data_IF_370748403016
#
_entry.id   IF_370748403016
#
_cell.length_a   1.000
_cell.length_b   1.000
_cell.length_c   1.000
_cell.angle_alpha   90.00
_cell.angle_beta   90.00
_cell.angle_gamma   90.00
#
_symmetry.space_group_name_H-M   'P 1'
#
loop_
_entity.id
_entity.type
_entity.pdbx_description
1 polymer ?
#
# COMPACT_ATOMS: atom_id res chain seq x y z
N UNK A 1 53.08 8.89 -33.12
CA UNK A 1 53.15 8.32 -31.51
C UNK A 1 51.60 8.29 -31.60
N UNK A 2 51.47 6.79 -31.51
CA UNK A 2 49.61 6.41 -31.35
C UNK A 2 49.60 5.83 -29.97
N UNK A 3 48.69 6.57 -28.94
CA UNK A 3 48.22 6.13 -27.70
C UNK A 3 47.03 5.18 -27.90
N UNK A 4 47.38 3.91 -27.42
CA UNK A 4 46.43 3.26 -26.91
C UNK A 4 45.22 3.31 -26.11
N UNK A 5 44.52 3.48 -26.00
CA UNK A 5 43.37 3.61 -24.90
C UNK A 5 42.99 2.01 -24.35
N UNK A 6 43.54 1.64 -23.55
CA UNK A 6 42.73 0.18 -22.60
C UNK A 6 41.45 0.57 -22.40
N UNK A 7 40.92 0.00 -22.46
CA UNK A 7 39.49 0.14 -21.92
C UNK A 7 39.16 -1.48 -21.38
N UNK A 8 39.07 -0.74 -19.55
CA UNK A 8 38.84 -1.81 -19.22
C UNK A 8 37.21 -2.14 -18.65
N UNK A 9 37.05 -3.53 -19.13
CA UNK A 9 35.31 -3.97 -18.98
C UNK A 9 35.20 -4.33 -17.55
N UNK A 10 35.33 -3.78 -16.85
CA UNK A 10 34.50 -4.52 -15.08
C UNK A 10 33.41 -4.97 -15.45
N UNK A 11 32.96 -6.78 -15.81
CA UNK A 11 32.36 -7.27 -15.45
C UNK A 11 32.03 -7.86 -14.56
N UNK A 12 31.30 -7.41 -13.60
CA UNK A 12 30.25 -7.95 -12.83
C UNK A 12 29.54 -8.95 -12.70
N UNK A 13 30.38 -9.64 -12.62
CA UNK A 13 29.46 -11.00 -12.96
C UNK A 13 28.88 -11.17 -11.42
N UNK A 14 27.18 -11.00 -10.92
CA UNK A 14 26.12 -11.45 -10.33
C UNK A 14 26.37 -12.47 -9.95
N UNK A 15 27.14 -12.65 -9.14
CA UNK A 15 27.72 -14.20 -8.25
C UNK A 15 25.96 -14.09 -7.70
N UNK A 16 24.90 -15.33 -8.27
CA UNK A 16 23.59 -15.78 -7.39
C UNK A 16 24.36 -16.04 -6.18
N UNK A 17 24.78 -15.46 -4.73
CA UNK A 17 24.91 -16.08 -3.66
C UNK A 17 23.49 -17.02 -3.03
N UNK A 18 23.40 -18.19 -3.56
CA UNK A 18 22.84 -19.89 -2.91
C UNK A 18 22.87 -19.47 -1.50
N UNK A 19 21.80 -18.26 -0.89
CA UNK A 19 21.67 -18.77 0.41
C UNK A 19 21.50 -20.02 0.95
N UNK A 20 22.54 -20.25 2.11
CA UNK A 20 22.66 -21.79 3.23
C UNK A 20 21.38 -21.87 3.33
N UNK A 21 20.46 -23.26 3.21
CA UNK A 21 19.24 -23.82 3.43
C UNK A 21 19.19 -23.08 4.98
N UNK A 22 19.12 -22.55 5.59
CA UNK A 22 18.90 -22.10 6.82
C UNK A 22 17.69 -22.87 7.17
N UNK A 23 17.98 -24.23 8.21
CA UNK A 23 16.38 -25.22 8.74
C UNK A 23 16.61 -24.14 9.98
N UNK A 24 15.23 -23.09 10.11
CA UNK A 24 15.07 -22.73 11.20
C UNK A 24 14.07 -21.34 10.68
N UNK A 25 13.71 -20.79 11.83
CA UNK A 25 12.11 -20.17 11.83
C UNK A 25 12.50 -18.76 11.26
N UNK A 26 13.88 -18.01 10.29
CA UNK A 26 14.23 -16.87 10.23
C UNK A 26 13.32 -15.90 9.37
N UNK A 27 13.16 -15.04 9.86
CA UNK A 27 12.02 -14.13 8.76
C UNK A 27 12.80 -12.90 7.98
N UNK A 28 12.37 -12.99 6.76
CA UNK A 28 13.45 -11.87 5.75
C UNK A 28 13.02 -10.68 5.80
N UNK A 29 13.46 -9.89 5.93
CA UNK A 29 13.03 -8.55 6.01
C UNK A 29 13.63 -7.66 5.27
N UNK A 30 13.38 -7.12 3.93
CA UNK A 30 14.06 -6.11 3.23
C UNK A 30 13.42 -4.35 3.77
N UNK A 31 14.42 -3.57 4.10
CA UNK A 31 14.06 -2.42 4.69
C UNK A 31 13.96 -1.18 2.94
N UNK A 32 12.85 -1.11 3.11
CA UNK A 32 12.59 -0.14 1.81
C UNK A 32 13.70 0.96 1.27
N UNK A 33 14.43 1.00 1.75
CA UNK A 33 15.39 2.04 1.48
C UNK A 33 16.88 1.48 1.57
N UNK A 34 17.10 0.29 1.41
CA UNK A 34 17.79 -0.82 1.23
C UNK A 34 17.59 -1.69 0.34
N UNK A 35 18.18 -2.10 -0.82
CA UNK A 35 18.14 -3.15 -1.70
C UNK A 35 18.35 -4.93 -0.50
N UNK A 36 19.37 -4.75 0.29
CA UNK A 36 19.86 -5.49 0.96
C UNK A 36 18.37 -6.62 1.88
N UNK A 37 18.56 -7.72 1.64
CA UNK A 37 17.66 -8.52 2.26
C UNK A 37 18.62 -8.99 3.37
N UNK A 38 17.91 -8.30 4.90
CA UNK A 38 18.61 -8.74 6.07
C UNK A 38 17.67 -9.80 6.36
N UNK A 39 18.28 -10.87 6.59
CA UNK A 39 17.97 -12.11 7.37
C UNK A 39 17.96 -12.29 8.99
N UNK A 40 17.42 -11.78 9.87
CA UNK A 40 17.23 -12.15 11.21
C UNK A 40 16.45 -13.61 11.61
N UNK A 41 17.34 -13.96 12.11
CA UNK A 41 17.20 -15.30 13.01
C UNK A 41 16.05 -15.13 14.61
N UNK A 42 16.55 -13.94 15.14
CA UNK A 42 15.73 -13.08 16.05
C UNK A 42 15.21 -12.04 16.16
N UNK A 43 13.90 -11.93 15.97
CA UNK A 43 13.32 -10.61 15.49
C UNK A 43 13.45 -9.69 16.90
N UNK A 44 14.10 -8.53 16.45
CA UNK A 44 13.95 -7.55 17.85
C UNK A 44 12.58 -7.12 18.05
N UNK A 45 12.00 -6.50 19.16
CA UNK A 45 10.65 -6.25 19.29
C UNK A 45 10.84 -4.81 19.39
N UNK A 46 9.86 -4.16 18.97
CA UNK A 46 9.96 -2.98 18.87
C UNK A 46 10.56 -1.86 19.32
N UNK A 47 10.90 -1.85 20.86
CA UNK A 47 11.48 -1.02 21.41
C UNK A 47 13.65 -1.16 21.00
N UNK A 48 13.67 -2.43 20.57
CA UNK A 48 15.32 -2.97 19.65
C UNK A 48 15.06 -2.39 18.48
N UNK A 49 14.03 -1.93 17.59
CA UNK A 49 13.84 -1.89 15.95
C UNK A 49 14.92 -0.84 15.70
N UNK A 50 15.59 -1.07 14.52
CA UNK A 50 16.90 -0.77 13.95
C UNK A 50 16.43 0.75 13.36
N UNK A 51 15.37 1.11 14.08
CA UNK A 51 15.02 2.42 12.91
C UNK A 51 14.44 2.44 11.82
N UNK A 52 14.48 1.46 11.13
CA UNK A 52 13.63 1.64 10.13
C UNK A 52 12.31 1.66 9.83
N UNK A 53 12.28 2.65 8.56
CA UNK A 53 10.96 3.16 8.54
C UNK A 53 9.86 2.30 7.78
N UNK A 54 10.35 1.43 7.13
CA UNK A 54 8.98 0.53 6.72
C UNK A 54 10.49 -0.59 6.27
N UNK A 55 9.48 -2.13 6.28
CA UNK A 55 9.78 -2.92 5.92
C UNK A 55 8.75 -4.03 4.92
N UNK A 56 9.86 -4.87 3.70
CA UNK A 56 8.70 -5.37 3.39
C UNK A 56 8.89 -7.28 3.97
N UNK A 57 8.10 -7.77 4.01
CA UNK A 57 8.53 -8.83 4.94
C UNK A 57 8.74 -10.06 3.45
N UNK A 58 9.83 -10.49 3.54
CA UNK A 58 10.04 -11.96 2.47
C UNK A 58 9.88 -13.09 2.36
N UNK A 59 8.86 -13.62 2.44
CA UNK A 59 9.05 -15.18 2.91
C UNK A 59 9.35 -15.78 2.07
N UNK A 60 10.81 -16.93 2.99
CA UNK A 60 10.96 -17.46 2.11
C UNK A 60 10.61 -18.56 1.72
N UNK A 61 10.02 -18.79 0.54
CA UNK A 61 9.28 -19.60 -0.19
C UNK A 61 8.97 -20.62 0.00
N UNK A 62 7.65 -20.68 0.91
CA UNK A 62 7.04 -21.87 1.01
C UNK A 62 5.66 -21.16 -0.11
N UNK A 63 5.07 -23.05 -0.45
CA UNK A 63 4.32 -23.13 -1.39
C UNK A 63 3.10 -22.40 -0.81
N UNK A 64 2.96 -21.15 -0.08
CA UNK A 64 1.34 -20.83 0.74
C UNK A 64 0.58 -20.45 -0.49
N UNK A 65 0.04 -20.83 -1.21
CA UNK A 65 -1.16 -20.39 -2.24
C UNK A 65 -1.78 -19.19 -1.50
N UNK A 66 -1.27 -17.95 -2.07
CA UNK A 66 -1.82 -16.27 -1.56
C UNK A 66 -3.05 -17.04 -1.16
N UNK A 67 -3.40 -16.36 -0.08
CA UNK A 67 -5.00 -16.78 0.28
C UNK A 67 -5.92 -16.28 -0.85
N UNK A 68 -6.75 -17.14 -1.21
CA UNK A 68 -7.70 -16.72 -1.93
C UNK A 68 -8.61 -15.68 -1.09
N UNK A 69 -8.63 -14.33 -1.78
CA UNK A 69 -8.80 -13.09 -1.43
C UNK A 69 -10.49 -13.80 -1.84
N UNK A 70 -11.16 -14.12 -0.95
CA UNK A 70 -12.82 -13.94 -1.22
C UNK A 70 -13.13 -12.90 -1.14
N UNK A 71 -14.55 -12.57 -1.81
CA UNK A 71 -15.17 -11.69 -1.46
C UNK A 71 -15.63 -10.83 -0.23
N UNK A 72 -14.21 -10.50 0.39
CA UNK A 72 -14.56 -10.83 2.05
C UNK A 72 -15.24 -8.93 2.08
N UNK A 73 -16.25 -8.79 2.79
CA UNK A 73 -16.31 -7.27 3.02
C UNK A 73 -14.87 -6.88 4.01
N UNK A 74 -15.22 -5.37 4.07
CA UNK A 74 -14.40 -4.52 4.59
C UNK A 74 -14.94 -3.56 5.51
N UNK A 75 -14.04 -3.96 7.05
CA UNK A 75 -14.48 -2.33 8.14
C UNK A 75 -13.55 -1.90 7.89
N UNK A 76 -13.77 -0.14 7.83
CA UNK A 76 -12.27 0.92 7.78
C UNK A 76 -13.04 1.68 8.60
N UNK A 77 -11.87 1.95 9.44
CA UNK A 77 -11.85 3.09 10.92
C UNK A 77 -11.21 4.06 10.40
N UNK A 78 -11.75 4.94 10.98
CA UNK A 78 -11.78 6.71 10.79
C UNK A 78 -10.33 7.11 11.03
N UNK A 79 -8.98 6.19 11.19
CA UNK A 79 -7.83 6.25 11.43
C UNK A 79 -6.87 5.40 10.01
N UNK A 80 -7.90 5.07 9.24
CA UNK A 80 -7.20 4.33 8.08
C UNK A 80 -7.04 2.76 8.40
N UNK A 81 -7.37 2.39 9.25
CA UNK A 81 -7.50 0.93 9.91
C UNK A 81 -8.09 0.16 8.88
N UNK A 82 -8.10 -1.41 8.65
CA UNK A 82 -8.58 -1.48 7.28
C UNK A 82 -9.08 -3.46 8.28
N UNK A 83 -10.29 -3.86 8.03
CA UNK A 83 -10.14 -4.75 8.96
C UNK A 83 -10.73 -5.84 7.74
N UNK A 84 -10.08 -6.68 7.07
CA UNK A 84 -11.03 -7.84 6.32
C UNK A 84 -11.84 -8.73 7.16
N UNK A 85 -12.89 -9.24 6.92
CA UNK A 85 -14.11 -9.98 7.12
C UNK A 85 -15.45 -10.45 7.32
N UNK A 86 -16.19 -10.53 8.10
CA UNK A 86 -18.00 -10.47 7.57
C UNK A 86 -18.29 -10.18 8.73
N UNK A 87 -19.61 -9.59 8.59
CA UNK A 87 -20.78 -8.96 9.73
C UNK A 87 -20.82 -10.71 10.12
N UNK A 88 -21.12 -10.50 11.34
CA UNK A 88 -21.46 -11.52 12.73
C UNK A 88 -23.26 -10.51 13.13
N UNK A 89 -24.53 -11.04 12.90
CA UNK A 89 -25.16 -10.67 13.77
C UNK A 89 -25.96 -11.60 15.14
N UNK A 90 -25.50 -10.94 15.87
CA UNK A 90 -25.42 -11.50 17.62
C UNK A 90 -26.48 -10.90 17.52
N UNK A 91 -27.81 -11.13 17.75
CA UNK A 91 -29.13 -10.88 18.99
C UNK A 91 -29.26 -9.36 18.18
N UNK A 92 -28.96 -8.24 18.77
CA UNK A 92 -29.18 -7.33 18.81
C UNK A 92 -28.02 -5.59 18.13
N UNK A 93 -26.95 -6.51 17.78
CA UNK A 93 -25.84 -5.96 17.44
C UNK A 93 -24.81 -6.24 16.64
N UNK A 94 -24.33 -5.79 15.82
CA UNK A 94 -23.38 -5.72 14.75
C UNK A 94 -22.01 -6.21 15.34
N UNK A 95 -21.64 -7.57 14.81
CA UNK A 95 -20.38 -7.98 15.27
C UNK A 95 -19.66 -7.61 14.02
N UNK A 96 -18.25 -7.78 14.17
CA UNK A 96 -17.46 -8.46 13.03
C UNK A 96 -16.36 -9.20 13.25
N UNK A 97 -16.31 -10.54 12.41
CA UNK A 97 -15.22 -11.23 12.39
C UNK A 97 -14.67 -11.32 10.99
N UNK A 98 -12.68 -11.10 11.95
CA UNK A 98 -11.96 -11.36 11.41
C UNK A 98 -11.52 -12.58 11.51
N UNK A 99 -10.49 -13.49 10.48
CA UNK A 99 -9.75 -14.45 11.07
C UNK A 99 -8.60 -14.61 11.93
N UNK A 100 -7.87 -13.22 11.98
CA UNK A 100 -6.93 -13.06 13.04
C UNK A 100 -7.20 -12.81 14.16
N UNK A 101 -8.86 -12.61 14.93
CA UNK A 101 -8.94 -11.83 16.09
C UNK A 101 -10.37 -12.58 16.43
N UNK A 102 -10.59 -12.44 17.66
CA UNK A 102 -11.95 -12.86 18.37
C UNK A 102 -12.82 -11.77 17.69
N UNK A 103 -14.05 -12.03 17.16
CA UNK A 103 -15.29 -11.23 17.02
C UNK A 103 -15.44 -9.76 18.20
N UNK A 104 -15.92 -9.00 17.23
CA UNK A 104 -15.91 -7.37 18.01
C UNK A 104 -17.00 -6.45 17.39
N UNK A 105 -17.77 -5.66 18.55
CA UNK A 105 -18.94 -4.88 18.17
C UNK A 105 -18.16 -3.45 17.37
N UNK A 106 -19.05 -3.37 16.43
CA UNK A 106 -18.82 -2.19 15.66
C UNK A 106 -19.24 -1.08 15.99
N UNK A 107 -18.31 -0.13 16.08
CA UNK A 107 -17.98 0.96 17.22
C UNK A 107 -18.25 2.51 15.38
N UNK A 108 -19.80 3.08 15.57
CA UNK A 108 -19.97 3.74 14.68
C UNK A 108 -19.19 4.92 14.60
N UNK A 109 -18.87 5.59 15.79
CA UNK A 109 -18.10 6.58 15.90
C UNK A 109 -16.53 6.74 15.37
N UNK A 110 -16.04 5.34 15.37
CA UNK A 110 -14.85 4.74 14.45
C UNK A 110 -14.87 4.47 13.30
N UNK A 111 -15.85 4.49 12.62
CA UNK A 111 -16.44 3.67 11.66
C UNK A 111 -16.11 4.96 10.57
N UNK A 112 -15.32 4.31 9.67
CA UNK A 112 -15.44 5.25 8.53
C UNK A 112 -16.24 4.39 7.18
N UNK A 113 -16.09 3.39 6.81
CA UNK A 113 -16.64 2.49 6.12
C UNK A 113 -16.89 0.93 6.67
N UNK A 114 -18.01 0.53 5.68
CA UNK A 114 -18.24 -1.14 5.95
C UNK A 114 -18.81 -1.23 4.44
N UNK A 115 -18.06 -2.35 3.69
CA UNK A 115 -18.30 -2.39 2.40
C UNK A 115 -17.21 -3.46 1.68
N UNK A 116 -17.02 -3.66 0.72
CA UNK A 116 -15.95 -4.18 0.13
C UNK A 116 -14.83 -3.97 -0.08
N UNK A 117 -13.68 -4.97 -0.06
CA UNK A 117 -12.61 -4.49 0.11
C UNK A 117 -11.85 -3.17 -1.10
N UNK A 118 -11.16 -2.53 -0.17
CA UNK A 118 -11.12 -1.36 -1.51
C UNK A 118 -9.34 -1.22 -0.87
N UNK A 119 -8.47 -0.75 -2.05
CA UNK A 119 -7.58 -0.82 -1.53
C UNK A 119 -6.87 0.83 -1.92
N UNK A 120 -7.06 1.50 -1.50
CA UNK A 120 -6.37 2.85 -1.37
C UNK A 120 -7.06 3.89 -0.55
N UNK A 121 -7.30 5.74 -0.96
CA UNK A 121 -7.98 6.20 0.09
C UNK A 121 -9.49 6.36 -0.52
N UNK A 122 -10.20 5.87 0.91
CA UNK A 122 -11.35 6.26 0.63
C UNK A 122 -11.94 7.60 0.54
N UNK A 123 -13.05 7.42 -0.66
CA UNK A 123 -13.90 9.19 -0.61
C UNK A 123 -14.50 9.76 0.56
N UNK A 124 -13.93 11.01 1.17
CA UNK A 124 -14.59 11.63 1.81
C UNK A 124 -16.12 12.14 1.40
N UNK A 125 -17.40 10.92 2.41
CA UNK A 125 -18.58 12.41 2.33
C UNK A 125 -18.76 12.95 2.56
N UNK A 126 -19.57 14.01 2.74
CA UNK A 126 -20.31 15.31 3.43
C UNK A 126 -21.07 14.72 4.10
N UNK A 127 -22.10 13.59 4.00
CA UNK A 127 -23.05 12.97 4.62
C UNK A 127 -22.66 11.28 4.46
N UNK A 128 -23.35 10.96 5.74
CA UNK A 128 -22.89 9.01 5.71
C UNK A 128 -23.89 8.96 4.50
N UNK A 129 -23.47 7.85 3.55
CA UNK A 129 -24.20 7.18 2.78
C UNK A 129 -24.15 5.69 2.54
N UNK A 130 -25.17 5.01 2.27
CA UNK A 130 -25.66 3.96 1.44
C UNK A 130 -25.55 3.19 0.49
N UNK A 131 -24.92 2.57 -0.26
CA UNK A 131 -25.17 2.34 -1.02
C UNK A 131 -25.77 0.57 -1.51
N UNK A 132 -26.93 0.47 -1.84
CA UNK A 132 -27.59 -0.77 -2.29
C UNK A 132 -26.95 -2.06 -3.28
N UNK A 133 -27.12 -3.08 -3.47
CA UNK A 133 -27.17 -3.90 -4.24
C UNK A 133 -27.33 -3.91 -5.65
N UNK A 134 -28.19 -2.82 -5.72
CA UNK A 134 -28.69 -2.51 -7.10
C UNK A 134 -27.96 -1.07 -7.85
N UNK A 135 -26.89 -1.13 -6.68
CA UNK A 135 -26.32 0.54 -7.16
C UNK A 135 -26.82 1.80 -6.71
N UNK A 136 -28.36 1.95 -6.21
CA UNK A 136 -28.43 3.19 -5.58
C UNK A 136 -27.51 3.75 -4.49
N UNK A 137 -28.16 4.78 -4.36
CA UNK A 137 -27.56 5.68 -3.35
C UNK A 137 -28.41 6.22 -2.24
N UNK A 138 -28.27 6.49 -0.94
CA UNK A 138 -29.08 6.73 -0.32
C UNK A 138 -28.21 7.84 0.77
N UNK A 139 -28.33 9.36 0.89
CA UNK A 139 -27.77 10.16 1.76
C UNK A 139 -28.68 10.27 2.61
N UNK A 140 -27.98 10.58 4.03
CA UNK A 140 -28.68 10.93 5.21
C UNK A 140 -27.60 10.94 6.09
N UNK A 141 -28.29 10.62 7.54
CA UNK A 141 -27.54 10.49 8.87
C UNK A 141 -28.25 9.36 9.53
N UNK A 142 -27.11 8.72 9.62
CA UNK A 142 -27.06 7.04 10.08
C UNK A 142 -27.56 7.10 11.68
N UNK A 143 -28.40 7.04 12.07
CA UNK A 143 -28.64 6.79 13.25
C UNK A 143 -28.44 5.39 14.08
N UNK A 144 -29.00 4.38 13.43
CA UNK A 144 -28.16 2.93 14.03
C UNK A 144 -27.82 1.83 12.96
N UNK A 145 -27.00 1.20 13.29
CA UNK A 145 -26.63 -0.17 12.38
C UNK A 145 -27.20 -1.21 12.98
N UNK A 146 -28.43 -2.19 12.81
CA UNK A 146 -28.92 -3.46 13.98
C UNK A 146 -28.77 -4.68 13.03
N UNK A 147 -29.07 -5.37 13.56
CA UNK A 147 -29.14 -7.02 13.18
C UNK A 147 -30.73 -7.38 12.76
N UNK A 148 -31.82 -6.84 13.19
CA UNK A 148 -32.79 -7.00 12.44
C UNK A 148 -33.57 -5.97 12.24
N UNK A 149 -33.27 -4.54 12.20
CA UNK A 149 -34.29 -3.86 11.42
C UNK A 149 -32.64 -3.45 10.27
N UNK A 150 -31.88 -3.51 9.83
CA UNK A 150 -30.54 -3.31 9.37
C UNK A 150 -30.23 -1.45 9.62
N UNK A 151 -30.17 -0.74 8.46
CA UNK A 151 -29.55 0.27 8.70
C UNK A 151 -30.57 1.58 9.18
N UNK A 152 -30.84 2.05 10.01
CA UNK A 152 -31.49 3.26 10.22
C UNK A 152 -30.77 4.62 9.65
N UNK A 153 -32.06 5.12 8.72
CA UNK A 153 -31.24 6.49 8.07
C UNK A 153 -32.41 7.78 7.84
N UNK A 154 -31.39 8.82 8.11
CA UNK A 154 -32.56 9.70 8.94
C UNK A 154 -32.04 10.60 7.49
N UNK A 155 -33.36 10.71 6.19
CA UNK A 155 -33.56 11.16 4.65
C UNK A 155 -33.77 12.83 4.95
N UNK A 156 -33.21 13.62 4.27
CA UNK A 156 -33.96 14.46 3.89
C UNK A 156 -34.67 14.72 2.56
N UNK A 157 -36.02 15.05 3.12
CA UNK A 157 -36.76 14.79 1.96
C UNK A 157 -37.02 16.58 0.93
N UNK A 158 -36.74 16.11 -0.49
CA UNK A 158 -37.25 17.60 -0.74
C UNK A 158 -37.97 18.75 -0.75
N UNK A 159 -37.84 20.06 -0.21
CA UNK A 159 -38.57 20.81 0.14
C UNK A 159 -39.76 20.77 -0.77
N UNK A 160 -41.25 20.60 -0.59
CA UNK A 160 -42.32 20.95 -1.72
C UNK A 160 -42.32 22.06 -2.01
N UNK A 161 -42.06 23.11 -0.95
CA UNK A 161 -41.74 24.69 -1.39
C UNK A 161 -40.91 25.68 -0.76
N UNK A 162 -40.36 26.49 -1.60
CA UNK A 162 -39.49 27.68 -1.16
C UNK A 162 -38.84 27.84 0.15
N UNK A 163 -40.27 27.49 0.98
CA UNK A 163 -40.23 28.51 2.18
C UNK A 163 -40.47 27.32 3.45
N UNK A 164 -40.71 25.88 2.68
CA UNK A 164 -40.69 24.55 4.05
C UNK A 164 -39.32 24.23 4.57
N UNK A 165 -39.08 23.89 5.74
CA UNK A 165 -38.00 23.02 5.98
C UNK A 165 -37.89 22.32 5.14
N UNK A 166 -36.52 21.21 4.89
CA UNK A 166 -37.01 20.06 4.49
C UNK A 166 -37.72 19.26 5.95
N UNK A 167 -38.37 18.46 5.53
CA UNK A 167 -39.15 17.39 5.85
C UNK A 167 -37.98 16.05 6.21
N UNK A 168 -37.92 15.77 7.64
CA UNK A 168 -37.05 14.66 7.70
C UNK A 168 -37.65 12.84 7.85
N UNK A 169 -37.04 12.18 7.29
CA UNK A 169 -37.81 10.84 7.59
C UNK A 169 -36.68 9.92 7.79
N UNK A 170 -37.20 8.58 8.40
CA UNK A 170 -36.39 7.80 8.95
C UNK A 170 -36.72 6.04 7.72
N UNK A 171 -36.07 6.19 7.68
CA UNK A 171 -35.71 5.33 6.56
C UNK A 171 -34.89 4.01 6.66
N UNK A 172 -35.55 2.59 6.92
CA UNK A 172 -35.29 1.25 7.19
C UNK A 172 -34.54 0.49 6.26
N UNK A 173 -33.34 0.14 6.02
CA UNK A 173 -32.88 -0.34 5.01
C UNK A 173 -32.47 -1.78 5.24
N UNK A 174 -32.85 -2.89 4.93
CA UNK A 174 -32.41 -4.32 5.49
C UNK A 174 -31.21 -4.53 5.18
N UNK A 175 -30.14 -5.33 5.66
CA UNK A 175 -28.77 -5.24 5.57
C UNK A 175 -28.22 -5.83 4.41
N UNK A 176 -28.85 -6.80 3.70
CA UNK A 176 -28.79 -8.18 2.36
C UNK A 176 -29.30 -6.77 1.54
N UNK A 177 -29.82 -5.57 1.46
CA UNK A 177 -29.92 -5.01 0.43
C UNK A 177 -28.74 -4.10 0.21
N UNK A 178 -27.65 -3.79 1.13
CA UNK A 178 -26.88 -3.06 1.58
C UNK A 178 -25.53 -3.71 0.68
N UNK A 179 -24.77 -3.01 0.08
CA UNK A 179 -23.09 -3.45 -0.56
C UNK A 179 -22.05 -2.59 0.37
N UNK A 180 -22.55 -1.39 0.38
CA UNK A 180 -21.69 -0.46 1.17
C UNK A 180 -22.22 0.54 2.01
N UNK A 181 -21.36 1.15 3.51
CA UNK A 181 -22.16 2.28 4.11
C UNK A 181 -20.56 2.68 4.21
N UNK A 182 -20.89 4.19 3.96
CA UNK A 182 -19.75 5.13 4.38
C UNK A 182 -20.59 5.73 5.15
N UNK A 183 -19.71 6.29 6.29
CA UNK A 183 -19.75 8.09 7.05
C UNK A 183 -19.09 8.40 7.05
N UNK A 184 -19.61 9.79 6.89
CA UNK A 184 -19.06 11.18 6.90
C UNK A 184 -18.03 11.53 8.43
N UNK A 185 -17.19 10.50 9.00
CA UNK A 185 -16.50 10.78 9.89
C UNK A 185 -15.27 11.49 9.54
N UNK A 186 -15.03 11.88 10.37
CA UNK A 186 -13.44 12.76 10.38
C UNK A 186 -12.02 12.06 10.46
N UNK A 187 -11.56 11.95 9.37
CA UNK A 187 -10.20 11.20 8.95
C UNK A 187 -9.44 11.41 10.17
N UNK A 188 -8.79 10.69 10.71
CA UNK A 188 -7.53 10.62 11.81
C UNK A 188 -6.07 10.22 11.16
N UNK A 189 -5.36 10.90 10.94
CA UNK A 189 -3.55 10.06 10.90
C UNK A 189 -3.42 9.25 11.73
N UNK A 190 -2.86 8.08 10.69
CA UNK A 190 -2.42 6.84 11.51
C UNK A 190 -0.93 7.12 12.75
N UNK A 191 -1.36 6.18 13.76
CA UNK A 191 -0.10 6.41 14.71
C UNK A 191 0.07 4.84 15.09
N UNK A 192 1.61 5.40 15.53
CA UNK A 192 2.37 3.83 15.95
C UNK A 192 2.94 3.19 15.02
N UNK A 193 2.90 1.72 15.11
CA UNK A 193 3.36 0.84 14.52
C UNK A 193 1.78 0.31 13.55
N UNK A 194 2.70 0.34 11.68
CA UNK A 194 1.39 -0.19 10.90
C UNK A 194 1.65 -1.28 10.43
N UNK A 195 0.74 -2.25 9.98
CA UNK A 195 0.91 -3.34 10.03
C UNK A 195 -0.04 -3.61 8.31
N UNK A 196 0.29 -4.03 7.25
CA UNK A 196 -0.44 -5.21 5.66
C UNK A 196 -0.18 -5.95 6.01
N UNK A 197 -1.65 -6.80 6.10
CA UNK A 197 -2.03 -8.10 6.02
C UNK A 197 -1.74 -8.69 4.90
N UNK A 198 -1.46 -9.87 4.52
CA UNK A 198 -2.09 -10.93 3.53
C UNK A 198 -3.76 -10.96 2.80
N UNK A 199 -4.38 -11.15 4.15
CA UNK A 199 -5.60 -10.49 3.37
C UNK A 199 -6.58 -9.45 3.36
N UNK A 200 -5.86 -8.47 3.38
CA UNK A 200 -5.86 -7.00 3.29
C UNK A 200 -5.85 -6.40 4.31
N UNK A 201 -6.19 -6.63 5.80
CA UNK A 201 -6.27 -5.73 6.68
C UNK A 201 -5.09 -4.73 6.87
N UNK A 202 -5.49 -3.70 7.36
CA UNK A 202 -4.49 -2.90 7.94
C UNK A 202 -4.22 -2.58 9.17
N UNK A 203 -3.79 -3.03 10.34
CA UNK A 203 -3.34 -3.10 11.46
C UNK A 203 -2.70 -1.79 12.21
N UNK A 204 -2.94 -0.97 13.25
CA UNK A 204 -1.57 -0.15 13.74
C UNK A 204 -1.39 -0.54 15.22
N UNK A 205 -1.08 -0.35 15.87
CA UNK A 205 -0.68 -0.83 17.22
C UNK A 205 0.47 0.16 17.84
N UNK A 206 0.89 0.61 19.35
CA UNK A 206 1.79 1.31 19.53
C UNK A 206 2.80 0.00 19.56
N UNK A 207 2.94 -0.95 20.18
CA UNK A 207 3.95 -1.71 20.26
C UNK A 207 3.51 -3.35 19.79
N UNK A 208 4.84 -3.69 19.34
CA UNK A 208 5.05 -5.23 19.12
C UNK A 208 5.90 -6.04 19.71
N UNK A 209 5.77 -7.54 19.69
CA UNK A 209 7.20 -8.66 20.02
C UNK A 209 6.81 -9.57 19.29
N UNK A 210 7.95 -9.93 19.11
CA UNK A 210 8.18 -11.71 18.41
C UNK A 210 7.85 -12.85 19.55
N UNK A 211 6.63 -13.67 19.55
CA UNK A 211 6.43 -14.60 20.19
C UNK A 211 6.26 -16.09 19.64
N UNK A 212 6.92 -16.97 20.37
CA UNK A 212 6.69 -18.28 19.22
C UNK A 212 6.00 -18.14 17.42
N UNK A 213 7.41 -17.34 17.13
CA UNK A 213 7.57 -16.81 15.63
C UNK A 213 6.13 -16.25 14.93
N UNK A 214 5.54 -15.41 15.91
CA UNK A 214 4.41 -14.88 15.75
C UNK A 214 4.49 -13.22 15.99
N UNK A 215 4.36 -12.27 15.23
CA UNK A 215 4.28 -11.16 15.97
C UNK A 215 2.96 -11.10 16.88
N UNK A 216 3.11 -10.63 18.15
CA UNK A 216 2.25 -10.41 19.52
C UNK A 216 2.05 -8.73 19.28
N UNK A 217 0.52 -8.43 18.92
CA UNK A 217 0.44 -6.69 18.72
C UNK A 217 0.10 -6.01 20.61
N UNK A 218 0.24 -4.63 21.01
CA UNK A 218 0.08 -4.66 22.13
C UNK A 218 -0.42 -3.08 22.00
N UNK A 219 -1.39 -2.56 22.40
CA UNK A 219 -2.53 -1.47 22.10
C UNK A 219 -2.89 -1.47 20.63
N UNK A 220 -3.74 -2.04 20.15
CA UNK A 220 -3.98 -2.32 18.87
C UNK A 220 -5.36 -0.94 19.04
N UNK A 221 -5.22 -0.44 17.74
CA UNK A 221 -6.25 0.56 17.70
C UNK A 221 -7.06 0.95 17.36
N UNK A 222 -7.50 -0.19 16.55
CA UNK A 222 -8.84 -1.16 15.35
C UNK A 222 -9.80 -0.98 16.82
N UNK A 223 -9.59 -2.10 17.94
CA UNK A 223 -10.57 -2.03 18.34
C UNK A 223 -9.75 -2.66 20.45
N UNK A 224 -10.39 -2.24 21.31
CA UNK A 224 -10.13 -2.64 22.10
C UNK A 224 -9.96 -4.31 22.56
N UNK A 225 -10.60 -4.68 22.18
CA UNK A 225 -10.86 -6.25 21.81
C UNK A 225 -9.53 -6.90 21.21
N UNK A 226 -8.82 -6.59 20.30
CA UNK A 226 -7.80 -6.87 19.32
C UNK A 226 -6.26 -6.86 19.96
N UNK A 227 -6.56 -6.33 21.19
CA UNK A 227 -4.65 -6.46 21.92
C UNK A 227 -4.69 -7.58 22.46
N UNK A 228 -2.95 -7.91 22.14
CA UNK A 228 -2.89 -9.44 22.63
C UNK A 228 -2.78 -10.10 21.11
N UNK A 229 -3.47 -9.69 20.28
CA UNK A 229 -3.57 -10.48 19.23
C UNK A 229 -1.87 -11.15 18.70
N UNK A 230 -2.11 -12.46 18.17
CA UNK A 230 -0.89 -13.09 17.57
C UNK A 230 -1.25 -13.18 16.46
N UNK A 231 -0.15 -12.58 15.47
CA UNK A 231 0.14 -12.56 13.77
C UNK A 231 1.07 -13.49 13.18
N UNK A 232 0.70 -14.61 12.57
CA UNK A 232 1.69 -15.46 11.82
C UNK A 232 2.09 -14.51 11.13
N UNK A 233 3.86 -14.25 11.28
CA UNK A 233 4.98 -13.56 10.13
C UNK A 233 4.64 -13.67 9.30
N UNK A 234 3.80 -15.04 8.60
CA UNK A 234 4.00 -15.29 7.06
C UNK A 234 2.27 -14.50 6.42
N UNK A 235 1.40 -14.09 7.15
CA UNK A 235 0.69 -13.21 7.06
C UNK A 235 0.54 -11.55 7.21
N UNK A 236 2.20 -11.04 7.17
CA UNK A 236 2.38 -9.93 7.41
C UNK A 236 3.10 -9.60 6.20
N UNK A 237 2.71 -8.43 5.08
CA UNK A 237 3.29 -8.42 4.04
C UNK A 237 4.10 -7.56 4.00
N UNK A 238 3.77 -6.27 5.36
CA UNK A 238 4.82 -5.21 5.28
C UNK A 238 4.42 -5.25 6.78
N UNK A 239 5.69 -3.37 6.98
CA UNK A 239 5.41 -3.03 8.60
C UNK A 239 5.99 -1.44 8.57
N UNK A 240 5.41 -0.41 8.90
CA UNK A 240 5.83 0.20 9.54
C UNK A 240 6.02 0.98 10.82
N UNK A 241 7.14 1.47 11.51
CA UNK A 241 7.14 2.55 12.82
C UNK A 241 6.36 3.44 12.36
N UNK A 242 6.76 3.93 11.29
CA UNK A 242 6.15 5.86 10.86
C UNK A 242 5.25 5.27 9.62
N UNK A 243 4.30 5.13 10.14
CA UNK A 243 3.32 5.37 8.45
C UNK A 243 3.00 6.53 8.01
N UNK A 244 3.05 7.61 8.51
CA UNK A 244 2.77 8.88 8.10
C UNK A 244 3.84 9.27 6.97
N UNK A 245 4.90 9.03 6.91
CA UNK A 245 6.22 9.16 6.23
C UNK A 245 6.00 8.01 4.74
N UNK A 246 5.70 7.28 5.07
CA UNK A 246 4.84 6.70 3.52
C UNK A 246 3.68 6.99 2.81
N UNK A 247 4.02 7.61 1.49
CA UNK A 247 3.17 7.97 0.42
C UNK A 247 3.01 6.87 -0.39
N UNK A 248 1.75 6.09 -0.76
CA UNK A 248 1.92 5.83 -2.14
C UNK A 248 1.76 6.58 -3.32
N UNK A 249 2.41 6.57 -4.39
CA UNK A 249 2.28 7.06 -5.36
C UNK A 249 1.57 6.87 -6.50
N UNK A 250 0.40 6.17 -5.93
CA UNK A 250 -0.89 6.57 -7.09
C UNK A 250 -1.68 7.34 -6.30
N UNK A 251 -1.87 7.76 -4.55
CA UNK A 251 -2.35 8.87 -4.12
C UNK A 251 -1.97 10.12 -4.68
N UNK A 252 -0.91 10.21 -5.15
CA UNK A 252 -0.68 11.42 -5.25
C UNK A 252 -0.92 12.44 -6.78
N UNK A 253 -0.81 13.49 -6.28
CA UNK A 253 -1.66 14.38 -7.63
C UNK A 253 -0.92 14.42 -8.92
N UNK A 254 -1.68 14.05 -9.74
CA UNK A 254 -0.95 13.45 -11.14
C UNK A 254 -1.59 14.54 -11.94
N UNK A 255 -0.23 14.76 -13.19
CA UNK A 255 -0.03 16.26 -14.10
C UNK A 255 0.46 15.21 -15.30
N UNK A 256 -0.57 15.65 -16.18
CA UNK A 256 0.56 15.20 -17.46
C UNK A 256 0.80 17.01 -18.21
N UNK A 257 2.19 16.71 -18.79
CA UNK A 257 2.20 18.01 -18.97
C UNK A 257 2.93 17.71 -20.95
N UNK A 258 2.06 18.47 -21.15
CA UNK A 258 2.54 18.55 -22.79
C UNK A 258 3.31 18.68 -23.42
N UNK A 259 4.34 18.02 -24.03
CA UNK A 259 5.32 17.99 -24.73
C UNK A 259 4.79 18.61 -26.14
N UNK A 260 5.28 19.84 -26.32
CA UNK A 260 5.08 20.42 -27.56
C UNK A 260 5.74 20.20 -28.59
N UNK A 261 7.00 19.42 -27.89
CA UNK A 261 7.98 19.48 -29.44
C UNK A 261 7.55 17.98 -30.21
N UNK A 262 6.60 17.51 -29.77
CA UNK A 262 5.86 15.98 -30.55
C UNK A 262 4.71 15.96 -30.85
N UNK A 263 4.85 16.26 -32.37
CA UNK A 263 3.37 15.69 -32.91
C UNK A 263 2.47 14.56 -31.92
N UNK A 264 2.85 13.84 -31.81
CA UNK A 264 2.85 12.06 -31.52
C UNK A 264 2.30 11.77 -30.21
N UNK A 265 1.79 13.12 -29.06
CA UNK A 265 1.77 12.92 -27.74
C UNK A 265 0.11 12.70 -27.74
N UNK A 266 0.62 11.45 -27.35
CA UNK A 266 -1.00 11.04 -26.93
C UNK A 266 -1.21 11.29 -25.21
N UNK A 267 -2.50 12.36 -25.26
CA UNK A 267 -2.58 12.46 -23.59
C UNK A 267 -3.33 11.31 -23.09
N UNK A 268 -2.27 10.33 -22.48
CA UNK A 268 -3.39 9.28 -21.70
C UNK A 268 -2.90 9.61 -20.03
N UNK A 269 -4.08 9.70 -19.41
CA UNK A 269 -3.60 10.09 -17.91
C UNK A 269 -2.84 8.80 -17.27
N UNK A 270 -2.29 9.22 -16.52
CA UNK A 270 -1.66 7.99 -15.75
C UNK A 270 -3.16 6.72 -15.58
N UNK A 271 -2.77 5.41 -15.53
CA UNK A 271 -4.17 4.82 -15.03
C UNK A 271 -3.56 3.82 -13.60
N UNK A 272 -4.43 4.30 -12.27
CA UNK A 272 -4.53 3.79 -11.33
C UNK A 272 -4.87 2.13 -11.58
N UNK A 273 -4.37 1.19 -11.11
CA UNK A 273 -4.78 -0.23 -11.71
C UNK A 273 -5.45 -0.79 -10.59
N UNK A 274 -6.86 -0.42 -10.68
CA UNK A 274 -7.70 -0.88 -9.06
C UNK A 274 -6.94 -2.40 -9.14
N UNK A 275 -6.52 -2.54 -8.10
CA UNK A 275 -6.20 -3.79 -7.60
C UNK A 275 -6.54 -4.57 -6.04
N UNK A 276 -7.11 -5.72 -6.19
CA UNK A 276 -8.25 -6.34 -5.52
C UNK A 276 -6.97 -7.06 -4.54
N UNK A 277 -6.18 -7.65 -4.83
CA UNK A 277 -5.04 -8.24 -4.69
C UNK A 277 -4.28 -6.78 -3.40
N UNK A 278 -3.81 -7.63 -1.81
CA UNK A 278 -3.22 -6.68 -0.82
C UNK A 278 -1.65 -6.88 -1.76
N UNK A 279 -0.98 -5.90 -0.98
CA UNK A 279 0.22 -5.82 -1.63
C UNK A 279 1.10 -4.79 -0.48
N UNK A 280 2.38 -4.60 -0.21
CA UNK A 280 3.20 -3.65 0.58
C UNK A 280 2.85 -2.89 0.42
N UNK A 281 2.59 -2.22 2.01
CA UNK A 281 2.19 -0.83 1.76
C UNK A 281 1.08 -0.20 1.19
N UNK A 282 0.12 -1.18 0.87
CA UNK A 282 -1.16 -0.83 -0.18
C UNK A 282 -0.91 -0.36 -1.12
N UNK A 283 0.84 -0.16 -1.79
CA UNK A 283 1.19 0.37 -3.14
C UNK A 283 0.51 -0.21 -4.34
N UNK A 284 -0.49 0.60 -5.01
CA UNK A 284 -1.11 0.30 -6.41
C UNK A 284 -0.58 0.52 -7.87
N UNK A 285 -0.44 -0.26 -8.17
CA UNK A 285 0.68 -0.53 -9.54
C UNK A 285 -0.24 0.90 -10.08
N UNK A 286 0.63 1.72 -11.54
CA UNK A 286 0.27 2.95 -11.85
C UNK A 286 1.08 2.54 -13.22
N UNK A 287 -0.15 2.26 -14.38
CA UNK A 287 0.14 2.36 -15.89
C UNK A 287 0.22 3.45 -16.36
N UNK A 288 1.51 3.84 -17.15
CA UNK A 288 2.18 5.01 -17.64
C UNK A 288 2.00 4.71 -19.31
N UNK A 289 1.15 5.34 -20.23
CA UNK A 289 1.06 5.33 -21.55
C UNK A 289 2.01 6.39 -22.41
N UNK A 290 2.66 6.29 -23.20
CA UNK A 290 3.83 7.29 -23.70
C UNK A 290 3.44 7.39 -25.09
N UNK A 291 4.41 7.81 -25.63
CA UNK A 291 5.17 9.06 -25.41
C UNK A 291 4.52 10.27 -24.63
N UNK A 292 5.07 10.29 -23.28
CA UNK A 292 4.83 11.29 -22.36
C UNK A 292 5.50 11.76 -21.20
N UNK A 293 4.58 12.71 -20.88
CA UNK A 293 5.80 13.25 -19.83
C UNK A 293 4.32 13.22 -18.45
N UNK A 294 4.84 12.84 -17.30
CA UNK A 294 4.13 12.58 -16.33
C UNK A 294 4.42 13.31 -14.91
N UNK A 295 3.68 14.23 -14.38
CA UNK A 295 4.63 14.62 -12.93
C UNK A 295 3.34 14.42 -11.75
N UNK A 296 4.15 14.04 -10.97
CA UNK A 296 3.39 13.97 -9.59
C UNK A 296 4.11 14.53 -8.32
N UNK A 297 3.08 15.07 -7.80
CA UNK A 297 3.34 15.76 -6.81
C UNK A 297 2.92 15.07 -5.70
N UNK A 298 4.52 15.88 -5.14
CA UNK A 298 4.47 14.96 -3.32
C UNK A 298 4.15 15.65 -2.51
N UNK A 299 3.79 15.28 -0.94
CA UNK A 299 2.72 15.75 -0.44
C UNK A 299 4.53 16.38 0.80
N UNK A 300 5.75 15.78 0.58
CA UNK A 300 6.77 15.86 0.94
C UNK A 300 8.11 16.36 0.47
N UNK A 301 8.63 17.15 0.88
CA UNK A 301 9.77 17.71 0.08
C UNK A 301 11.08 16.23 0.49
N UNK A 302 11.67 15.93 -0.50
CA UNK A 302 12.38 14.88 -0.52
C UNK A 302 12.17 13.87 -0.13
N UNK A 303 13.49 12.91 0.26
CA UNK A 303 12.82 11.15 0.16
C UNK A 303 13.69 10.51 -0.53
N UNK A 304 12.85 8.84 -0.58
CA UNK A 304 13.36 8.13 -1.54
C UNK A 304 12.07 7.08 -2.26
N UNK A 305 12.20 7.47 -3.57
CA UNK A 305 11.14 6.34 -4.65
C UNK A 305 11.72 5.37 -4.22
N UNK A 306 10.32 4.04 -4.23
CA UNK A 306 10.96 2.61 -3.85
C UNK A 306 10.03 2.61 -4.77
N UNK A 307 10.39 1.73 -6.11
CA UNK A 307 9.10 0.85 -7.04
C UNK A 307 9.96 0.12 -7.74
N UNK A 308 8.76 -1.07 -8.21
CA UNK A 308 9.11 -2.04 -9.08
C UNK A 308 8.75 -1.34 -10.43
N UNK A 309 9.87 -1.17 -11.68
CA UNK A 309 9.66 -0.81 -12.88
C UNK A 309 9.42 -2.08 -13.89
N UNK A 310 8.39 -2.36 -14.75
CA UNK A 310 8.01 -3.38 -15.56
C UNK A 310 7.23 -3.14 -16.92
N UNK A 311 6.55 -3.91 -17.59
CA UNK A 311 6.47 -3.55 -18.75
C UNK A 311 5.00 -4.14 -18.05
N UNK A 312 3.87 -3.35 -18.69
CA UNK A 312 2.38 -3.70 -18.13
C UNK A 312 2.04 -5.53 -18.38
N UNK A 313 1.41 -6.39 -17.89
CA UNK A 313 1.38 -6.94 -18.77
C UNK A 313 0.78 -7.73 -19.63
N UNK A 314 -0.61 -7.05 -20.05
CA UNK A 314 -1.05 -6.76 -21.55
C UNK A 314 -0.40 -6.71 -22.48
N UNK A 315 0.89 -6.01 -22.25
CA UNK A 315 1.37 -5.48 -23.23
C UNK A 315 3.19 -6.31 -23.33
N UNK A 316 3.69 -6.72 -22.09
CA UNK A 316 4.60 -7.95 -22.26
C UNK A 316 4.58 -8.74 -23.82
N UNK A 317 6.05 -8.51 -23.86
CA UNK A 317 6.75 -8.84 -25.07
C UNK A 317 6.65 -7.84 -26.45
N UNK A 318 5.59 -6.69 -25.90
CA UNK A 318 5.73 -5.86 -27.23
C UNK A 318 6.13 -4.41 -26.37
N UNK A 319 6.48 -4.10 -25.67
CA UNK A 319 6.98 -3.18 -24.70
C UNK A 319 8.67 -2.73 -25.48
N UNK A 320 8.37 -1.17 -25.55
CA UNK A 320 9.62 -1.00 -25.98
C UNK A 320 9.86 0.76 -26.24
N UNK A 321 10.66 1.09 -25.05
CA UNK A 321 10.24 2.59 -24.69
C UNK A 321 11.83 2.89 -23.40
N UNK A 322 12.19 4.22 -23.88
CA UNK A 322 13.24 5.00 -22.74
C UNK A 322 12.18 5.55 -21.87
N UNK A 323 12.36 4.95 -20.48
CA UNK A 323 12.04 5.82 -19.13
C UNK A 323 12.93 6.57 -18.60
N UNK A 324 12.80 7.91 -18.30
CA UNK A 324 13.48 8.93 -17.44
C UNK A 324 12.64 9.18 -16.35
N UNK A 325 13.59 9.13 -15.39
CA UNK A 325 12.76 10.04 -14.10
C UNK A 325 13.83 11.35 -13.55
N UNK A 326 12.99 12.08 -13.60
CA UNK A 326 13.41 13.74 -13.15
C UNK A 326 12.91 14.00 -11.18
N UNK A 327 14.15 14.86 -10.69
CA UNK A 327 13.61 15.45 -9.44
C UNK A 327 14.38 16.13 -9.18
N UNK A 328 13.81 17.60 -8.61
CA UNK A 328 14.77 18.52 -8.40
C UNK A 328 15.26 19.40 -9.91
N UNK A 329 15.02 18.86 -10.86
CA UNK A 329 15.68 19.60 -11.90
C UNK A 329 16.48 19.06 -12.87
N UNK A 330 17.04 17.73 -12.07
CA UNK A 330 18.14 16.52 -12.70
C UNK A 330 17.30 15.37 -12.88
N UNK A 331 17.99 14.55 -13.81
CA UNK A 331 17.94 13.61 -13.92
C UNK A 331 18.52 12.60 -12.92
N UNK A 332 17.55 11.37 -12.66
CA UNK A 332 17.93 10.73 -11.77
C UNK A 332 17.86 9.23 -11.69
N UNK A 333 17.29 8.49 -12.93
CA UNK A 333 17.63 7.50 -13.36
C UNK A 333 17.17 7.45 -14.91
N UNK A 334 17.70 6.74 -15.85
CA UNK A 334 17.39 6.78 -17.25
C UNK A 334 17.42 5.05 -17.28
N UNK A 335 16.77 4.53 -18.34
CA UNK A 335 16.97 3.16 -18.51
C UNK A 335 15.45 2.77 -19.78
N UNK A 336 16.28 1.55 -20.60
CA UNK A 336 15.56 1.06 -21.47
C UNK A 336 14.56 -0.03 -21.59
N UNK A 337 13.30 -0.11 -21.14
CA UNK A 337 12.52 -1.10 -21.10
C UNK A 337 12.39 -2.24 -22.78
N UNK A 338 13.08 -3.11 -22.54
CA UNK A 338 12.68 -3.78 -23.56
C UNK A 338 11.38 -4.59 -23.93
N UNK A 339 10.63 -5.77 -24.51
CA UNK A 339 10.31 -7.00 -24.27
C UNK A 339 10.92 -8.41 -23.44
N UNK A 340 12.01 -8.08 -23.68
CA UNK A 340 12.60 -9.61 -22.48
C UNK A 340 13.26 -8.72 -21.14
N UNK A 341 12.88 -6.90 -21.16
CA UNK A 341 13.93 -6.98 -19.68
C UNK A 341 12.80 -7.47 -18.85
N UNK A 342 13.70 -8.12 -17.73
CA UNK A 342 12.72 -8.17 -16.16
C UNK A 342 12.48 -6.86 -15.60
N UNK A 343 11.47 -7.47 -14.64
CA UNK A 343 10.74 -6.12 -13.42
C UNK A 343 12.49 -5.62 -13.14
N UNK A 344 12.46 -4.55 -13.19
CA UNK A 344 13.86 -3.46 -11.93
C UNK A 344 13.33 -3.08 -10.67
N UNK A 345 13.75 -3.14 -9.64
CA UNK A 345 13.65 -2.70 -9.12
C UNK A 345 14.53 -1.29 -8.80
N UNK A 346 13.54 -0.51 -8.70
CA UNK A 346 14.83 1.47 -8.67
C UNK A 346 14.17 1.70 -7.14
N UNK A 347 15.65 2.34 -6.69
CA UNK A 347 15.36 3.15 -5.32
C UNK A 347 15.96 4.43 -5.77
N UNK A 348 15.72 5.50 -5.73
CA UNK A 348 16.05 6.62 -6.25
C UNK A 348 15.92 7.51 -4.45
N UNK A 349 16.70 8.56 -4.87
CA UNK A 349 17.03 9.61 -3.73
C UNK A 349 15.73 10.98 -4.77
N UNK A 350 14.75 11.37 -4.43
CA UNK A 350 14.12 12.49 -4.36
C UNK A 350 14.16 14.30 -3.58
N UNK A 351 14.49 14.79 -4.93
CA UNK A 351 14.87 16.14 -3.67
C UNK A 351 13.71 17.01 -4.49
N UNK A 352 13.30 17.95 -3.43
CA UNK A 352 11.67 18.85 -3.56
C UNK A 352 10.20 18.03 -3.61
N UNK A 353 9.59 18.38 -3.87
CA UNK A 353 8.02 18.25 -3.84
C UNK A 353 7.59 17.60 -5.42
N UNK A 354 8.11 17.23 -6.60
CA UNK A 354 8.15 16.78 -7.45
C UNK A 354 8.75 15.77 -8.51
N UNK A 355 8.24 14.76 -8.57
CA UNK A 355 8.78 13.58 -9.20
C UNK A 355 8.10 13.73 -11.23
N UNK A 356 8.97 13.60 -11.95
CA UNK A 356 8.90 13.30 -13.29
C UNK A 356 9.05 12.71 -14.41
N UNK A 357 8.14 11.69 -14.63
CA UNK A 357 8.34 10.46 -15.35
C UNK A 357 8.33 10.92 -16.62
N UNK A 358 9.26 10.57 -17.38
CA UNK A 358 8.89 10.89 -19.02
C UNK A 358 9.24 9.27 -19.93
N UNK A 359 8.50 9.11 -20.72
CA UNK A 359 8.69 8.23 -21.89
C UNK A 359 8.77 8.48 -23.01
N UNK A 360 9.81 8.37 -23.45
CA UNK A 360 10.08 8.76 -25.05
C UNK A 360 9.88 7.60 -25.68
N UNK A 361 9.58 7.53 -27.09
CA UNK A 361 9.22 6.46 -27.75
C UNK A 361 10.18 6.01 -28.09
N UNK A 362 10.46 4.31 -28.90
CA UNK A 362 11.36 3.60 -29.00
C UNK A 362 11.69 3.84 -30.91
N UNK A 363 12.77 3.43 -31.28
CA UNK A 363 12.66 3.19 -32.46
C UNK A 363 11.53 2.66 -33.73
N UNK A 364 10.46 2.22 -33.01
CA UNK A 364 9.52 1.62 -33.49
C UNK A 364 8.23 2.68 -33.84
N UNK A 365 8.64 3.77 -32.89
CA UNK A 365 6.97 4.64 -32.90
C UNK A 365 6.70 4.69 -31.15
N UNK A 366 5.35 5.38 -30.93
CA UNK A 366 4.81 5.01 -29.75
C UNK A 366 4.06 3.80 -29.64
N UNK A 367 4.19 2.88 -30.50
CA UNK A 367 3.24 1.60 -30.25
C UNK A 367 4.43 1.00 -29.23
N UNK A 368 3.74 0.21 -27.98
CA UNK A 368 4.25 -0.33 -26.80
C UNK A 368 4.98 0.54 -26.11
N UNK A 369 4.94 1.89 -26.53
CA UNK A 369 5.63 2.98 -25.61
C UNK A 369 4.43 2.73 -24.07
N UNK A 370 4.95 2.14 -23.01
CA UNK A 370 4.38 1.89 -21.59
C UNK A 370 5.21 1.23 -20.71
N UNK A 371 4.58 1.81 -19.42
CA UNK A 371 5.58 1.19 -17.99
C UNK A 371 4.20 1.08 -17.05
N UNK A 372 4.63 0.11 -16.24
CA UNK A 372 3.81 0.10 -15.04
C UNK A 372 5.09 0.27 -13.75
N UNK A 373 4.64 1.06 -12.91
CA UNK A 373 5.19 0.94 -11.49
C UNK A 373 4.48 0.29 -10.50
N UNK A 374 5.27 -0.90 -10.50
CA UNK A 374 4.31 -1.68 -9.20
C UNK A 374 5.22 -1.44 -7.76
N UNK A 375 4.74 -1.26 -6.65
CA UNK A 375 4.86 -1.06 -5.06
C UNK A 375 5.81 0.29 -5.07
N UNK A 376 5.15 1.38 -6.11
CA UNK A 376 5.70 2.74 -5.84
C UNK A 376 5.22 3.33 -4.96
N UNK A 377 5.94 3.62 -3.51
CA UNK A 377 6.08 4.23 -2.59
C UNK A 377 7.30 5.21 -2.60
N UNK A 378 6.92 6.64 -1.97
CA UNK A 378 7.83 7.50 -1.48
C UNK A 378 7.74 7.90 -0.09
N UNK A 379 9.25 7.54 0.86
CA UNK A 379 9.60 7.18 2.09
C UNK A 379 10.55 8.67 2.36
N UNK A 380 9.82 9.78 3.08
CA UNK A 380 10.39 11.12 3.29
C UNK A 380 11.52 10.35 4.42
N UNK A 381 12.35 11.56 3.95
CA UNK A 381 13.50 12.04 5.00
C UNK A 381 13.65 11.89 6.34
N UNK A 382 12.52 12.60 6.99
CA UNK A 382 11.88 12.82 8.33
C UNK A 382 11.78 11.93 8.96
N UNK A 383 12.28 10.60 8.37
CA UNK A 383 12.62 9.21 8.98
C UNK A 383 13.96 9.23 9.17
N UNK A 384 14.30 9.10 10.93
CA UNK A 384 15.68 9.33 10.88
C UNK A 384 16.20 8.34 10.40
N UNK A 385 17.92 8.78 9.99
CA UNK A 385 18.66 7.66 9.90
C UNK A 385 18.89 6.91 10.58
N UNK A 386 18.76 5.43 9.87
CA UNK A 386 18.95 3.95 10.16
C UNK A 386 20.08 4.23 11.19
N UNK A 387 20.09 4.02 12.44
CA UNK A 387 20.87 3.45 13.28
C UNK A 387 22.29 2.82 12.73
N UNK A 388 23.90 2.96 12.26
CA UNK A 388 24.41 1.83 11.92
C UNK A 388 24.41 0.66 12.75
N UNK A 389 24.47 -0.36 11.57
CA UNK A 389 24.63 -2.02 12.39
C UNK A 389 25.41 -1.87 13.45
N UNK A 390 26.63 -0.88 13.96
CA UNK A 390 27.34 -0.54 15.15
C UNK A 390 26.93 -1.22 16.27
N UNK A 391 25.05 -1.93 16.76
CA UNK A 391 25.02 -2.62 17.00
C UNK A 391 24.25 -4.01 16.96
N UNK A 392 24.48 -4.34 16.19
CA UNK A 392 24.15 -5.89 16.03
C UNK A 392 25.79 -6.40 16.95
N UNK A 393 25.40 -7.84 17.79
CA UNK A 393 26.26 -8.10 18.67
C UNK A 393 27.50 -9.07 17.39
N UNK A 394 28.77 -8.81 17.87
CA UNK A 394 29.58 -9.13 16.10
C UNK A 394 29.61 -10.77 16.30
N UNK A 395 29.43 -10.98 15.08
CA UNK A 395 28.90 -12.43 14.54
C UNK A 395 30.09 -13.59 15.93
N UNK A 396 29.79 -14.08 16.25
CA UNK A 396 30.09 -15.08 17.16
C UNK A 396 31.25 -15.59 16.47
N UNK A 397 32.54 -15.88 17.19
CA UNK A 397 33.47 -16.77 16.31
C UNK A 397 33.39 -17.95 15.80
N UNK A 398 33.39 -18.11 14.10
CA UNK A 398 33.51 -19.45 14.06
C UNK A 398 34.29 -19.97 14.12
N UNK A 399 34.50 -21.33 15.38
CA UNK A 399 35.38 -22.36 15.36
C UNK A 399 35.84 -22.76 14.05
N UNK A 400 37.06 -22.95 13.67
CA UNK A 400 37.91 -23.94 13.28
C UNK A 400 38.21 -25.31 13.66
N UNK A 401 37.73 -26.10 12.99
CA UNK A 401 37.53 -27.46 12.35
C UNK A 401 38.59 -28.68 13.48
N UNK A 402 37.54 -29.29 14.04
CA UNK A 402 38.71 -30.85 14.24
C UNK A 402 37.66 -31.78 13.05
#
# INVERSE_FOLDING_TARGET
>A
MIFKATQFFLCFTSTLLIAPVLAGDSVLFQPVTNTDIQVVDKLPSSDQWPGWCGVKIIQKSSLATPPKISTQSCYTTTDGQRLAGTFELNNTKLSWRNSAFQPFMVDLEKTQSIGPLFIGEQPTTQTDTVFLVNNDRIDGFIESIGATKGVSIEVALPATSKEAAPKKEMTHIPIERISEIQLATKIKKPNGWRFWLVDGSVIDADSWSDVQNQCALKNTHACSQVDGATIPWSNILSMSSNPKTITNLASCAQKIILNTDTEDTRLSPPVVVKKITPSAFDAIPIDLHGPGVFEFSLEQNGGTLSALLEAPPQLRGNVECRVTIECGGKVVFQESIKPESKPLQIKLPIVGNKLIVKLDKSKRGSFGCAVRLTEAIVISDSCGTPLQPSHLPPNAPTKPGL
#
